data_IF_689356480221
#
_entry.id   IF_689356480221
#
_cell.length_a   1.000
_cell.length_b   1.000
_cell.length_c   1.000
_cell.angle_alpha   90.00
_cell.angle_beta   90.00
_cell.angle_gamma   90.00
#
_symmetry.space_group_name_H-M   'P 1'
#
loop_
_entity.id
_entity.type
_entity.pdbx_description
1 polymer ?
#
# COMPACT_ATOMS: atom_id res chain seq x y z
N UNK A 1 19.03 12.90 -8.09
CA UNK A 1 18.45 11.86 -7.02
C UNK A 1 16.68 11.80 -6.90
N UNK A 2 16.46 10.39 -7.08
CA UNK A 2 15.17 9.72 -6.69
C UNK A 2 14.48 10.57 -5.41
N UNK A 3 13.76 11.18 -5.14
CA UNK A 3 13.03 11.92 -4.09
C UNK A 3 12.88 10.48 -3.04
N UNK A 4 12.61 10.53 -1.54
CA UNK A 4 12.64 9.65 -0.75
C UNK A 4 10.91 9.39 -1.40
N UNK A 5 10.92 7.83 -0.75
CA UNK A 5 9.03 7.35 -1.18
C UNK A 5 9.07 6.37 0.31
N UNK A 6 7.96 7.22 0.72
CA UNK A 6 7.75 6.70 2.55
C UNK A 6 5.66 6.40 1.51
N UNK A 7 5.53 4.59 2.26
CA UNK A 7 4.20 4.54 2.29
C UNK A 7 3.68 4.08 3.18
N UNK A 8 2.91 4.49 4.24
CA UNK A 8 1.96 3.99 5.03
C UNK A 8 1.09 3.13 4.39
N UNK A 9 0.95 1.62 4.82
CA UNK A 9 -0.12 0.81 4.15
C UNK A 9 -0.72 0.05 5.38
N UNK A 10 -2.06 0.18 4.95
CA UNK A 10 -3.12 -0.55 6.20
C UNK A 10 -4.10 -1.24 5.52
N UNK A 11 -4.29 -2.57 5.44
CA UNK A 11 -5.70 -2.91 5.01
C UNK A 11 -6.28 -3.83 6.42
N UNK A 12 -7.65 -3.18 6.24
CA UNK A 12 -8.66 -3.50 7.29
C UNK A 12 -9.67 -4.07 6.81
N UNK A 13 -10.70 -5.03 7.54
CA UNK A 13 -11.83 -5.93 7.49
C UNK A 13 -11.37 -6.91 7.06
N UNK A 14 -12.65 -8.07 6.03
CA UNK A 14 -12.62 -9.01 6.13
C UNK A 14 -13.35 -9.93 7.09
N UNK A 15 -13.92 -11.34 6.74
CA UNK A 15 -14.46 -11.70 7.73
C UNK A 15 -13.66 -12.23 9.24
N UNK A 16 -12.30 -12.36 9.08
CA UNK A 16 -11.61 -12.25 10.69
C UNK A 16 -11.24 -11.26 11.16
N UNK A 17 -11.52 -9.66 10.95
CA UNK A 17 -11.51 -8.84 11.69
C UNK A 17 -9.54 -8.06 11.34
N UNK A 18 -8.97 -8.88 10.88
CA UNK A 18 -7.29 -8.82 10.49
C UNK A 18 -6.62 -7.60 10.19
N UNK A 19 -6.61 -6.67 10.68
CA UNK A 19 -5.41 -5.12 10.13
C UNK A 19 -4.26 -5.64 10.18
N UNK A 20 -3.75 -5.51 8.91
CA UNK A 20 -2.67 -5.69 8.80
C UNK A 20 -2.28 -4.03 8.40
N UNK A 21 -0.91 -3.51 9.09
CA UNK A 21 -0.23 -2.26 9.41
C UNK A 21 1.20 -2.27 8.59
N UNK A 22 1.99 -1.68 7.63
CA UNK A 22 3.02 -1.86 7.64
C UNK A 22 3.68 -0.33 6.51
N UNK A 23 4.58 0.55 7.39
CA UNK A 23 5.44 1.33 6.36
C UNK A 23 6.74 1.29 6.03
N UNK A 24 6.40 1.63 4.86
CA UNK A 24 7.51 1.10 3.94
C UNK A 24 8.46 2.28 3.44
N UNK A 25 9.71 2.12 3.82
CA UNK A 25 10.70 3.78 2.91
C UNK A 25 11.69 3.31 2.53
N UNK A 26 11.42 3.76 0.89
CA UNK A 26 12.38 3.16 -0.12
C UNK A 26 14.02 3.87 0.07
N UNK A 27 14.58 4.17 1.12
CA UNK A 27 16.15 4.32 1.99
C UNK A 27 16.15 3.28 2.55
N UNK A 28 15.41 2.22 3.25
CA UNK A 28 15.45 0.93 3.62
C UNK A 28 15.41 -0.32 3.12
N UNK A 29 15.37 -0.19 1.43
CA UNK A 29 14.97 -1.32 0.44
C UNK A 29 16.31 -1.46 -0.02
N UNK A 30 16.77 -2.09 -0.70
CA UNK A 30 17.89 -2.90 -1.59
C UNK A 30 17.23 -2.27 -3.08
N UNK A 31 18.44 -1.94 -3.86
CA UNK A 31 18.75 -1.06 -5.06
C UNK A 31 17.00 -1.66 -5.36
N UNK A 32 17.39 -3.59 -6.11
CA UNK A 32 16.66 -4.08 -6.98
C UNK A 32 14.97 -3.49 -6.54
N UNK A 33 14.55 -3.74 -5.17
CA UNK A 33 13.37 -3.61 -4.49
C UNK A 33 12.84 -2.09 -4.77
N UNK A 34 13.69 -0.63 -4.59
CA UNK A 34 13.12 0.50 -4.95
C UNK A 34 13.13 0.33 -6.45
N UNK A 35 13.96 -0.01 -7.39
CA UNK A 35 13.05 -0.49 -8.55
C UNK A 35 12.18 -1.15 -9.18
N UNK A 36 11.78 -1.98 -8.58
CA UNK A 36 10.74 -2.75 -8.36
C UNK A 36 9.46 -1.62 -7.62
N UNK A 37 9.79 -0.74 -6.69
CA UNK A 37 8.52 -0.24 -6.32
C UNK A 37 8.54 1.18 -6.69
N UNK A 38 9.39 1.66 -7.52
CA UNK A 38 8.97 2.52 -8.18
C UNK A 38 8.63 2.13 -9.76
N UNK A 39 8.36 1.47 -10.28
CA UNK A 39 8.15 0.40 -11.46
C UNK A 39 6.67 0.19 -11.43
N UNK A 40 6.15 0.04 -9.90
CA UNK A 40 4.86 -0.37 -9.33
C UNK A 40 4.38 0.92 -8.79
N UNK A 41 4.33 1.58 -8.73
CA UNK A 41 3.98 2.88 -8.02
C UNK A 41 3.82 4.11 -9.69
N UNK A 42 4.40 4.01 -10.76
CA UNK A 42 4.90 4.06 -11.83
C UNK A 42 3.37 3.51 -12.52
N UNK A 43 3.04 1.92 -12.73
CA UNK A 43 1.95 1.23 -13.18
C UNK A 43 0.74 1.85 -12.68
N UNK A 44 1.12 1.63 -11.20
CA UNK A 44 -0.49 1.89 -10.59
C UNK A 44 -1.31 2.79 -10.84
N UNK A 45 -0.94 3.75 -11.33
CA UNK A 45 -1.77 5.07 -11.90
C UNK A 45 -1.99 5.95 -10.73
N UNK A 46 -1.28 6.44 -9.63
CA UNK A 46 -1.83 6.67 -8.73
C UNK A 46 -2.47 7.78 -8.63
N UNK A 47 -2.53 8.83 -9.71
CA UNK A 47 -3.54 10.19 -9.87
C UNK A 47 -4.71 9.53 -10.17
N UNK A 48 -4.81 8.46 -10.56
CA UNK A 48 -6.04 8.10 -11.44
C UNK A 48 -6.83 7.50 -9.92
N UNK A 49 -6.04 6.74 -9.23
CA UNK A 49 -6.57 6.52 -8.15
C UNK A 49 -7.49 7.22 -7.06
N UNK A 50 -6.38 8.30 -7.03
CA UNK A 50 -7.11 9.48 -5.98
C UNK A 50 -8.34 10.59 -6.41
N UNK A 51 -8.02 9.90 -7.81
CA UNK A 51 -9.62 10.47 -8.51
C UNK A 51 -10.98 9.94 -8.23
N UNK A 52 -10.66 7.90 -8.22
CA UNK A 52 -11.45 7.38 -7.78
C UNK A 52 -11.69 6.75 -6.59
N UNK A 53 -10.81 7.48 -5.44
CA UNK A 53 -11.28 7.69 -3.88
C UNK A 53 -12.16 8.02 -3.39
N UNK A 54 -13.47 7.25 -4.05
CA UNK A 54 -15.01 7.30 -3.56
C UNK A 54 -14.73 6.49 -2.00
N UNK A 55 -15.72 7.04 -1.07
CA UNK A 55 -15.73 6.51 0.24
C UNK A 55 -15.82 5.22 -0.21
N UNK A 56 -15.16 4.27 0.27
CA UNK A 56 -15.84 3.03 0.22
C UNK A 56 -16.80 2.58 0.64
N UNK A 57 -18.00 2.40 0.42
CA UNK A 57 -19.33 1.50 0.75
C UNK A 57 -18.97 0.85 1.99
N UNK A 58 -19.39 1.38 3.07
CA UNK A 58 -19.15 0.40 4.25
C UNK A 58 -19.80 -1.05 3.71
N UNK A 59 -19.60 -2.13 3.22
CA UNK A 59 -19.72 -3.53 3.92
C UNK A 59 -19.06 -4.45 4.06
N UNK A 60 -19.21 -4.62 5.69
CA UNK A 60 -18.45 -4.99 6.50
C UNK A 60 -17.49 -6.55 6.25
N UNK A 61 -17.85 -7.03 4.94
CA UNK A 61 -17.58 -8.39 4.62
C UNK A 61 -16.27 -7.88 3.39
N UNK A 62 -15.83 -6.35 3.29
CA UNK A 62 -15.06 -6.70 2.09
C UNK A 62 -13.01 -5.77 2.91
N UNK A 63 -12.24 -6.11 2.32
CA UNK A 63 -11.02 -5.26 2.99
C UNK A 63 -11.01 -3.92 2.09
N UNK A 64 -10.84 -3.19 2.89
CA UNK A 64 -10.57 -1.85 2.72
C UNK A 64 -8.45 -1.33 2.89
N UNK A 65 -8.47 -0.88 1.60
CA UNK A 65 -7.55 -0.58 1.72
C UNK A 65 -6.79 0.81 1.88
N UNK A 66 -6.33 1.14 2.79
CA UNK A 66 -5.56 2.52 2.92
C UNK A 66 -3.97 2.59 2.50
N UNK A 67 -3.54 3.73 2.18
CA UNK A 67 -2.43 3.94 1.25
C UNK A 67 -2.10 5.74 1.59
N UNK A 68 -0.98 5.85 2.29
CA UNK A 68 -1.17 7.12 2.62
C UNK A 68 0.66 6.97 1.53
N UNK A 69 1.38 7.73 0.32
CA UNK A 69 2.47 7.71 0.21
C UNK A 69 2.72 9.19 -0.23
N UNK A 70 4.27 9.29 0.92
CA UNK A 70 4.91 10.28 0.85
C UNK A 70 6.00 10.54 -0.66
N UNK A 71 6.18 11.25 -1.50
CA UNK A 71 7.19 11.28 -2.46
C UNK A 71 7.47 13.03 -2.31
N UNK A 72 8.78 12.84 -1.34
CA UNK A 72 9.15 14.12 -1.41
C UNK A 72 8.32 15.32 -0.78
N UNK A 73 7.88 16.48 -1.28
CA UNK A 73 6.88 17.43 -0.77
C UNK A 73 5.63 16.50 -1.12
N UNK A 74 5.45 16.08 -2.29
CA UNK A 74 3.96 15.58 -2.40
C UNK A 74 3.26 14.57 -1.73
N UNK A 75 2.27 14.39 -0.87
CA UNK A 75 1.51 13.57 -0.15
C UNK A 75 0.34 12.64 -1.27
N UNK A 76 -0.04 11.76 -1.01
CA UNK A 76 -1.01 11.22 -1.76
C UNK A 76 -1.66 10.02 -0.90
N UNK A 77 -3.06 10.62 -0.60
CA UNK A 77 -4.02 9.25 0.39
C UNK A 77 -4.75 8.88 -0.16
N UNK A 78 -4.98 7.47 -0.67
CA UNK A 78 -5.65 6.26 -1.44
C UNK A 78 -6.73 5.63 -0.54
N UNK A 79 -7.63 5.48 -0.70
CA UNK A 79 -8.64 4.39 0.02
C UNK A 79 -9.73 3.83 -0.96
N UNK A 80 -9.38 2.53 -1.18
CA UNK A 80 -9.69 1.76 -1.73
C UNK A 80 -10.35 0.30 -0.68
N UNK A 81 -12.00 -0.03 -1.73
CA UNK A 81 -12.22 -1.39 -1.55
C UNK A 81 -11.67 -2.32 -2.45
N UNK A 82 -11.57 -3.89 -1.74
CA UNK A 82 -11.19 -4.81 -2.90
C UNK A 82 -12.15 -4.39 -4.11
N UNK A 83 -13.42 -4.00 -4.25
CA UNK A 83 -13.97 -4.02 -5.40
C UNK A 83 -12.83 -3.05 -6.36
N UNK A 84 -12.81 -2.41 -5.95
CA UNK A 84 -12.40 -0.99 -6.50
C UNK A 84 -10.50 -1.49 -7.08
N UNK A 85 -9.82 -2.58 -6.70
CA UNK A 85 -8.60 -2.67 -7.03
C UNK A 85 -8.65 -3.24 -8.90
N UNK A 86 -7.89 -1.79 -9.54
CA UNK A 86 -7.71 -2.20 -10.85
C UNK A 86 -6.44 -3.32 -11.15
N UNK A 87 -6.65 -4.30 -11.75
CA UNK A 87 -5.18 -4.63 -12.56
C UNK A 87 -3.73 -4.11 -12.08
N UNK A 88 -3.74 -2.83 -12.65
CA UNK A 88 -2.66 -2.06 -12.92
C UNK A 88 -1.98 -2.03 -10.78
N UNK A 89 -3.20 -1.89 -9.98
CA UNK A 89 -3.01 -1.95 -8.60
C UNK A 89 -2.72 -2.49 -7.74
N UNK A 90 -3.12 -3.89 -8.01
CA UNK A 90 -3.03 -5.42 -7.64
C UNK A 90 -1.09 -5.75 -7.39
N UNK A 91 -0.97 -5.54 -8.20
CA UNK A 91 1.13 -6.07 -7.86
C UNK A 91 1.76 -5.41 -7.18
N UNK A 92 1.13 -3.23 -6.80
CA UNK A 92 1.55 -2.97 -5.71
C UNK A 92 1.13 -3.36 -4.46
N UNK A 93 -0.37 -3.29 -3.85
CA UNK A 93 -0.89 -4.33 -2.83
C UNK A 93 -0.05 -5.52 -2.72
N UNK A 94 -0.01 -6.33 -3.38
CA UNK A 94 0.74 -7.85 -3.56
C UNK A 94 2.14 -7.25 -2.69
N UNK A 95 2.44 -6.40 -3.21
CA UNK A 95 4.26 -6.10 -2.74
C UNK A 95 4.01 -5.99 -1.17
N UNK A 96 3.45 -4.92 -1.03
CA UNK A 96 3.24 -3.94 -0.25
C UNK A 96 2.23 -5.39 1.46
N UNK A 97 1.46 -5.95 0.79
CA UNK A 97 1.31 -6.94 1.74
C UNK A 97 2.26 -8.31 1.96
N UNK A 98 2.77 -8.58 1.25
CA UNK A 98 4.55 -9.44 1.69
C UNK A 98 5.17 -9.16 2.68
N UNK A 99 5.49 -7.59 2.49
CA UNK A 99 6.81 -7.03 2.93
C UNK A 99 5.58 -6.86 4.63
N UNK A 100 4.70 -6.54 5.40
CA UNK A 100 3.77 -6.18 5.81
C UNK A 100 4.16 -7.88 6.74
N UNK A 101 3.91 -8.70 6.35
CA UNK A 101 3.99 -9.65 6.83
C UNK A 101 5.53 -10.52 7.20
N UNK A 102 6.22 -10.04 6.41
CA UNK A 102 8.01 -10.35 6.79
C UNK A 102 8.50 -9.23 7.78
N UNK A 103 7.79 -8.29 8.43
CA UNK A 103 8.01 -7.05 9.16
C UNK A 103 7.05 -7.70 10.64
N UNK A 104 6.36 -8.44 10.23
CA UNK A 104 5.88 -8.76 11.60
C UNK A 104 6.52 -10.13 12.46
N UNK A 105 7.09 -10.86 11.68
CA UNK A 105 8.47 -11.87 11.83
C UNK A 105 9.36 -11.44 12.86
N UNK A 106 9.89 -10.09 12.91
CA UNK A 106 11.25 -9.90 13.35
C UNK A 106 10.75 -9.12 15.13
N UNK A 107 9.64 -9.55 15.40
CA UNK A 107 8.37 -8.97 16.58
C UNK A 107 7.57 -10.09 17.61
N UNK A 108 8.15 -11.38 16.81
CA UNK A 108 7.45 -11.81 18.15
C UNK A 108 8.78 -12.99 18.56
N UNK A 109 9.77 -12.72 18.85
CA UNK A 109 10.62 -13.00 19.72
C UNK A 109 10.64 -12.82 21.14
N UNK A 110 9.45 -12.83 21.89
CA UNK A 110 10.09 -12.61 23.38
C UNK A 110 8.86 -13.67 24.20
#
# INVERSE_FOLDING_TARGET
MRAPIIIDFERAGGYAGLTLHTTVDSHSLSADEKEELGRLLNDAEIPELMKETTLPESSPDQFIYTLNIQMGEEQHFIQLSEKQISPSVRPLLKFLTIRSRFKKKDNESL
#
